data_IF_175823625385
#
_entry.id   IF_175823625385
#
_cell.length_a   1.000
_cell.length_b   1.000
_cell.length_c   1.000
_cell.angle_alpha   90.00
_cell.angle_beta   90.00
_cell.angle_gamma   90.00
#
_symmetry.space_group_name_H-M   'P 1'
#
loop_
_entity.id
_entity.type
_entity.pdbx_description
1 polymer ?
#
# COMPACT_ATOMS: atom_id res chain seq x y z
N UNK A 1 13.18 -17.10 -7.49
CA UNK A 1 14.86 -16.26 -7.92
C UNK A 1 15.74 -16.19 -6.51
N UNK A 2 15.34 -16.42 -5.42
CA UNK A 2 16.47 -16.38 -4.58
C UNK A 2 17.38 -17.67 -4.28
N UNK A 3 16.55 -18.78 -4.89
CA UNK A 3 17.23 -20.19 -4.99
C UNK A 3 18.64 -20.26 -6.03
N UNK A 4 18.46 -19.39 -7.16
CA UNK A 4 19.32 -19.23 -8.26
C UNK A 4 19.94 -17.73 -8.31
N UNK A 5 19.61 -16.67 -7.68
CA UNK A 5 20.56 -15.80 -8.14
C UNK A 5 20.64 -15.08 -6.49
N UNK A 6 21.49 -14.11 -6.13
CA UNK A 6 21.48 -12.77 -5.29
C UNK A 6 20.89 -11.62 -5.04
N UNK A 7 20.64 -10.75 -4.39
CA UNK A 7 19.66 -9.51 -4.70
C UNK A 7 19.78 -8.63 -6.17
N UNK A 8 21.57 -9.01 -6.84
CA UNK A 8 21.35 -8.39 -8.11
C UNK A 8 20.64 -9.01 -9.37
N UNK A 9 20.12 -10.28 -9.10
CA UNK A 9 19.36 -10.70 -10.00
C UNK A 9 17.95 -10.32 -10.09
N UNK A 10 17.52 -9.53 -8.62
CA UNK A 10 16.30 -9.50 -8.16
C UNK A 10 16.12 -7.89 -9.36
N UNK A 11 16.68 -7.01 -9.27
CA UNK A 11 17.07 -6.15 -9.88
C UNK A 11 17.28 -6.23 -11.46
N UNK A 12 17.92 -7.22 -12.15
CA UNK A 12 18.27 -7.38 -13.22
C UNK A 12 16.67 -7.68 -14.24
N UNK A 13 16.09 -8.71 -12.78
CA UNK A 13 14.88 -9.19 -13.81
C UNK A 13 13.90 -7.49 -13.52
N UNK A 14 13.31 -7.16 -12.38
CA UNK A 14 12.78 -5.50 -12.18
C UNK A 14 13.11 -4.87 -13.75
N UNK A 15 14.14 -4.87 -13.66
CA UNK A 15 14.74 -3.74 -15.25
C UNK A 15 14.17 -4.26 -16.49
N UNK A 16 14.17 -5.57 -16.73
CA UNK A 16 13.92 -5.95 -17.54
C UNK A 16 12.42 -5.99 -18.14
N UNK A 17 11.71 -6.50 -16.58
CA UNK A 17 9.98 -6.00 -16.76
C UNK A 17 9.85 -4.51 -16.97
N UNK A 18 10.65 -3.64 -16.68
CA UNK A 18 10.67 -1.92 -16.91
C UNK A 18 10.47 -1.90 -17.91
N UNK A 19 11.81 -2.07 -18.76
CA UNK A 19 11.51 -2.10 -19.81
C UNK A 19 11.25 -2.53 -20.74
N UNK A 20 10.10 -3.68 -20.68
CA UNK A 20 9.04 -4.38 -21.60
C UNK A 20 7.90 -3.57 -21.78
N UNK A 21 7.36 -3.01 -19.91
CA UNK A 21 6.49 -1.99 -20.13
C UNK A 21 6.52 -0.96 -20.31
N UNK A 22 7.60 0.00 -20.06
CA UNK A 22 8.13 1.12 -21.05
C UNK A 22 7.78 1.23 -22.81
N UNK A 23 8.25 0.01 -23.58
CA UNK A 23 7.94 -0.16 -24.70
C UNK A 23 6.45 -0.46 -25.14
N UNK A 24 6.43 -1.43 -24.14
CA UNK A 24 4.18 -1.55 -24.50
C UNK A 24 3.91 -0.62 -24.19
N UNK A 25 4.00 0.40 -23.72
CA UNK A 25 3.52 1.35 -22.91
C UNK A 25 3.97 2.97 -24.54
N UNK A 26 5.31 2.91 -24.84
CA UNK A 26 5.35 3.57 -25.73
C UNK A 26 4.83 3.61 -26.94
N UNK A 27 4.48 2.01 -27.39
CA UNK A 27 4.18 1.48 -28.40
C UNK A 27 2.41 1.28 -29.01
N UNK A 28 1.54 1.01 -27.88
CA UNK A 28 0.46 0.67 -27.56
C UNK A 28 -0.45 1.77 -26.60
N UNK A 29 -0.03 2.56 -26.33
CA UNK A 29 -0.77 3.85 -25.41
C UNK A 29 -1.15 4.67 -26.56
N UNK A 30 -2.17 5.41 -26.99
CA UNK A 30 -2.19 6.65 -27.71
C UNK A 30 -1.77 7.84 -26.92
N UNK A 31 -1.94 8.90 -27.31
CA UNK A 31 -1.23 9.62 -26.85
C UNK A 31 -3.71 10.13 -26.14
N UNK A 32 -3.51 10.39 -25.27
CA UNK A 32 -5.37 10.59 -24.91
C UNK A 32 -5.16 12.39 -24.79
N UNK A 33 -4.65 13.00 -24.58
CA UNK A 33 -4.62 14.49 -24.41
C UNK A 33 -4.67 15.12 -25.83
N UNK A 34 -5.64 15.85 -26.25
CA UNK A 34 -5.82 16.73 -27.30
C UNK A 34 -4.85 17.85 -26.92
N UNK A 35 -4.49 18.33 -28.33
CA UNK A 35 -2.97 19.10 -28.16
C UNK A 35 -3.55 20.67 -27.54
N UNK A 36 -5.27 20.72 -28.33
CA UNK A 36 -5.83 22.26 -27.40
C UNK A 36 -6.14 22.69 -25.41
N UNK A 37 -5.75 21.01 -25.31
CA UNK A 37 -6.60 21.13 -23.85
C UNK A 37 -4.93 20.52 -23.05
N UNK A 38 -3.75 20.89 -23.89
CA UNK A 38 -2.76 20.72 -22.98
C UNK A 38 -2.32 22.33 -22.49
N UNK A 39 -2.24 22.20 -21.04
CA UNK A 39 -1.49 23.10 -20.29
C UNK A 39 -0.23 23.45 -20.36
N UNK A 40 -0.37 24.80 -20.94
CA UNK A 40 1.27 25.87 -21.13
C UNK A 40 2.10 25.19 -19.49
N UNK A 41 1.07 24.94 -18.81
CA UNK A 41 1.53 24.78 -17.35
C UNK A 41 2.53 25.86 -16.35
N UNK A 42 3.29 25.29 -15.49
CA UNK A 42 4.23 26.11 -14.76
C UNK A 42 4.49 25.22 -12.82
N UNK A 43 5.50 25.22 -12.50
CA UNK A 43 5.60 24.55 -11.32
C UNK A 43 4.56 26.02 -10.30
N UNK A 44 4.91 27.08 -10.44
CA UNK A 44 3.97 28.33 -9.74
C UNK A 44 2.57 27.87 -9.33
N UNK A 45 1.96 27.80 -10.88
CA UNK A 45 0.59 27.64 -10.86
C UNK A 45 0.28 25.91 -10.41
N UNK A 46 1.36 24.98 -10.37
CA UNK A 46 1.07 23.75 -10.05
C UNK A 46 0.74 23.50 -8.55
N UNK A 47 2.27 24.53 -8.02
CA UNK A 47 2.11 24.86 -6.56
C UNK A 47 0.66 25.56 -5.79
N UNK A 48 0.47 26.51 -6.63
CA UNK A 48 -0.47 27.03 -5.95
C UNK A 48 -2.64 26.57 -6.24
N UNK A 49 -2.35 25.43 -7.46
CA UNK A 49 -3.45 24.46 -7.20
C UNK A 49 -2.95 23.12 -5.58
N UNK A 50 -2.06 23.05 -5.72
CA UNK A 50 -1.46 22.18 -4.87
C UNK A 50 -2.12 22.56 -2.98
N UNK A 51 -1.78 23.56 -3.11
CA UNK A 51 -1.96 24.50 -1.79
C UNK A 51 -3.42 24.90 -1.53
N UNK A 52 -3.92 25.49 -2.52
CA UNK A 52 -5.97 25.28 -2.84
C UNK A 52 -6.39 24.15 -2.69
N UNK A 53 -6.01 22.97 -2.83
CA UNK A 53 -6.14 21.59 -2.60
C UNK A 53 -6.19 21.33 -0.71
N UNK A 54 -5.07 21.68 -0.67
CA UNK A 54 -4.73 21.27 1.03
C UNK A 54 -5.17 22.31 2.02
N UNK A 55 -6.08 23.15 1.55
CA UNK A 55 -6.50 24.10 2.48
C UNK A 55 -7.86 23.31 2.17
N UNK A 56 -8.82 22.87 1.26
CA UNK A 56 -9.87 22.65 1.64
C UNK A 56 -9.80 20.83 2.96
N UNK A 57 -10.81 21.61 3.64
CA UNK A 57 -10.27 19.94 4.86
C UNK A 57 -10.76 18.72 4.52
N UNK A 58 -12.21 18.62 3.63
CA UNK A 58 -11.93 17.21 3.50
C UNK A 58 -11.40 16.95 2.39
N UNK A 59 -10.51 17.57 1.69
CA UNK A 59 -9.28 17.08 0.84
C UNK A 59 -8.27 16.26 1.41
N UNK A 60 -7.95 17.47 2.60
CA UNK A 60 -6.97 16.95 3.59
C UNK A 60 -7.19 16.04 4.31
N UNK A 61 -8.50 15.46 4.91
CA UNK A 61 -8.52 14.48 5.60
C UNK A 61 -8.80 13.38 4.71
N UNK A 62 -8.72 13.34 3.33
CA UNK A 62 -8.80 11.98 3.01
C UNK A 62 -6.87 11.79 2.61
N UNK A 63 -6.86 13.02 2.38
CA UNK A 63 -5.23 12.58 2.05
C UNK A 63 -4.42 11.72 3.30
N UNK A 64 -4.34 12.35 4.34
CA UNK A 64 -4.12 12.09 6.31
C UNK A 64 -4.75 10.63 6.27
N UNK A 65 -5.87 10.09 6.02
CA UNK A 65 -6.22 9.00 6.48
C UNK A 65 -5.52 8.29 5.02
N UNK A 66 -5.14 8.34 3.81
CA UNK A 66 -4.49 7.82 3.33
C UNK A 66 -3.23 7.38 3.31
N UNK A 67 -2.63 8.96 3.67
CA UNK A 67 -1.02 8.58 4.35
C UNK A 67 -0.71 7.89 5.26
N UNK A 68 -1.46 7.69 6.70
CA UNK A 68 -1.08 6.86 7.83
C UNK A 68 -1.59 5.74 7.51
N UNK A 69 -2.63 5.44 6.43
CA UNK A 69 -2.62 4.04 6.10
C UNK A 69 -1.50 3.39 5.54
N UNK A 70 -1.22 4.13 4.90
CA UNK A 70 -0.32 3.83 3.88
C UNK A 70 1.49 3.46 4.80
N UNK A 71 1.64 4.12 5.69
CA UNK A 71 2.40 4.33 6.81
C UNK A 71 1.78 3.34 7.82
N UNK A 72 1.17 3.08 8.06
CA UNK A 72 1.16 1.31 8.78
C UNK A 72 1.40 0.38 8.18
N UNK A 73 1.28 0.30 6.62
CA UNK A 73 1.63 -0.31 5.98
C UNK A 73 2.54 -1.04 5.85
N UNK A 74 2.90 0.31 5.66
CA UNK A 74 4.86 0.39 4.97
C UNK A 74 5.55 0.14 6.41
N UNK A 75 5.37 0.27 7.37
CA UNK A 75 5.46 0.01 8.69
C UNK A 75 6.01 -1.48 9.45
N UNK A 76 4.69 -2.02 8.92
CA UNK A 76 4.38 -3.57 9.00
C UNK A 76 5.39 -4.46 7.86
N UNK A 77 5.27 -3.50 6.67
CA UNK A 77 6.35 -4.30 5.16
C UNK A 77 7.88 -4.33 5.98
N UNK A 78 8.16 -3.28 6.69
CA UNK A 78 9.31 -3.09 7.25
C UNK A 78 10.21 -3.78 8.09
N UNK A 79 9.15 -3.70 9.18
CA UNK A 79 9.27 -4.83 10.84
C UNK A 79 8.90 -6.10 10.13
N UNK A 80 8.08 -6.67 9.20
CA UNK A 80 7.94 -7.98 9.34
C UNK A 80 8.44 -9.05 9.23
N UNK A 81 9.76 -8.86 8.49
CA UNK A 81 10.92 -9.80 8.30
C UNK A 81 11.53 -9.94 9.34
N UNK A 82 12.05 -8.86 10.26
CA UNK A 82 12.74 -8.86 11.54
C UNK A 82 11.99 -9.80 12.62
N UNK A 83 10.83 -9.83 12.47
CA UNK A 83 10.06 -10.35 12.97
C UNK A 83 9.66 -11.82 13.02
N UNK A 84 9.51 -11.86 11.92
CA UNK A 84 8.84 -13.03 11.53
C UNK A 84 10.48 -14.09 11.14
N UNK A 85 11.72 -13.76 10.71
CA UNK A 85 12.59 -14.07 10.48
C UNK A 85 13.69 -14.20 11.53
N UNK A 86 14.01 -13.71 12.03
CA UNK A 86 14.94 -13.09 13.28
C UNK A 86 13.91 -13.29 15.01
N UNK A 87 13.44 -13.14 14.90
CA UNK A 87 12.98 -13.35 16.00
C UNK A 87 12.08 -14.77 16.33
N UNK A 88 11.25 -14.80 15.48
CA UNK A 88 10.46 -16.18 15.12
C UNK A 88 11.41 -17.31 14.35
N UNK A 89 12.35 -17.10 13.84
CA UNK A 89 13.27 -18.04 13.37
C UNK A 89 12.49 -18.70 12.10
N UNK A 90 11.75 -18.04 11.49
CA UNK A 90 11.12 -18.65 10.34
C UNK A 90 11.95 -18.25 8.88
N UNK A 91 12.11 -19.30 8.28
CA UNK A 91 12.85 -19.42 6.83
C UNK A 91 11.86 -18.33 5.60
N UNK A 92 13.06 -17.70 5.05
CA UNK A 92 12.87 -17.06 4.07
C UNK A 92 11.74 -17.25 3.53
N UNK A 93 11.52 -18.68 3.00
CA UNK A 93 10.34 -19.56 2.49
C UNK A 93 9.07 -19.25 3.07
N UNK A 94 8.96 -19.61 4.06
CA UNK A 94 7.67 -19.44 4.81
C UNK A 94 7.62 -17.92 5.04
N UNK A 95 8.49 -16.65 5.33
CA UNK A 95 8.20 -15.99 5.19
C UNK A 95 7.61 -15.26 4.40
N UNK A 96 8.12 -15.62 2.72
CA UNK A 96 7.43 -15.42 1.30
C UNK A 96 6.07 -16.04 1.49
N UNK A 97 5.85 -16.97 1.89
CA UNK A 97 4.18 -17.74 1.84
C UNK A 97 3.22 -16.89 2.62
N UNK A 98 3.48 -16.36 3.87
CA UNK A 98 2.69 -15.57 4.65
C UNK A 98 2.95 -14.15 4.10
N UNK A 99 3.94 -14.04 3.34
CA UNK A 99 3.49 -12.21 2.47
C UNK A 99 2.69 -12.50 1.73
N UNK A 100 3.02 -13.60 0.80
CA UNK A 100 2.29 -13.80 -0.11
C UNK A 100 0.64 -14.18 0.50
N UNK A 101 0.03 -14.82 1.23
CA UNK A 101 -1.33 -14.93 1.53
C UNK A 101 -1.62 -13.67 2.23
N UNK A 102 -0.68 -12.51 2.69
CA UNK A 102 -1.13 -11.33 3.05
C UNK A 102 -1.68 -10.58 2.00
N UNK A 103 -0.78 -10.38 0.64
CA UNK A 103 -0.64 -9.86 -0.92
C UNK A 103 -2.09 -10.70 -1.32
N UNK A 104 -2.55 -11.68 -1.33
CA UNK A 104 -3.58 -12.50 -2.20
C UNK A 104 -4.70 -11.75 -1.07
N UNK A 105 -4.63 -11.79 0.08
CA UNK A 105 -6.09 -11.01 1.21
C UNK A 105 -6.16 -9.44 0.35
N UNK A 106 -4.85 -9.15 -0.01
CA UNK A 106 -5.59 -7.25 -0.44
C UNK A 106 -6.10 -7.24 -1.67
N UNK A 107 -5.52 -8.54 -2.71
CA UNK A 107 -6.31 -8.42 -3.83
C UNK A 107 -7.39 -8.55 -3.82
N UNK A 108 -7.73 -9.82 -2.87
CA UNK A 108 -9.37 -9.98 -2.57
C UNK A 108 -10.04 -8.84 -2.52
N UNK A 109 -9.70 -7.92 -1.23
CA UNK A 109 -10.38 -7.06 -0.84
C UNK A 109 -10.33 -6.05 -1.81
N UNK A 110 -9.22 -5.40 -2.51
CA UNK A 110 -9.35 -5.01 -4.00
C UNK A 110 -10.60 -4.96 -4.67
N UNK A 111 -10.72 -6.57 -5.14
CA UNK A 111 -11.93 -6.92 -6.32
C UNK A 111 -12.74 -6.68 -5.50
N UNK A 112 -12.92 -6.99 -4.39
CA UNK A 112 -14.44 -6.33 -3.52
C UNK A 112 -14.87 -5.11 -3.67
N UNK A 113 -14.20 -4.50 -3.37
CA UNK A 113 -14.04 -3.01 -3.39
C UNK A 113 -14.60 -2.75 -4.95
N UNK A 114 -13.70 -2.86 -5.88
CA UNK A 114 -13.86 -2.13 -7.60
C UNK A 114 -14.88 -3.27 -8.00
N UNK A 115 -15.47 -4.14 -7.77
CA UNK A 115 -16.93 -4.97 -8.27
C UNK A 115 -18.34 -5.09 -7.56
N UNK A 116 -17.69 -4.86 -6.32
CA UNK A 116 -19.21 -4.96 -5.34
C UNK A 116 -18.98 -3.47 -4.31
N UNK A 117 -18.40 -3.25 -4.16
CA UNK A 117 -18.28 -1.91 -3.35
C UNK A 117 -18.51 -0.71 -4.50
N UNK A 118 -18.13 -0.31 -5.28
CA UNK A 118 -17.81 1.01 -6.14
C UNK A 118 -19.29 0.84 -6.50
N UNK A 119 -20.21 1.98 -6.39
CA UNK A 119 -21.72 2.90 -7.50
C UNK A 119 -22.72 2.21 -5.88
N UNK A 120 -22.37 1.12 -4.95
CA UNK A 120 -23.33 0.55 -4.16
C UNK A 120 -23.10 1.18 -2.70
N UNK A 121 -21.86 1.04 -2.37
CA UNK A 121 -21.77 2.01 -0.58
C UNK A 121 -20.72 3.29 -1.09
N UNK A 122 -21.32 4.38 -0.29
CA UNK A 122 -20.84 5.69 -0.51
C UNK A 122 -19.44 5.24 0.07
N UNK A 123 -18.63 6.24 -0.35
CA UNK A 123 -16.99 6.17 -0.32
C UNK A 123 -16.45 6.58 1.32
N UNK A 124 -17.36 7.72 1.78
CA UNK A 124 -17.07 8.05 3.14
C UNK A 124 -17.31 6.50 4.30
N UNK A 125 -18.35 5.59 3.78
CA UNK A 125 -18.94 4.85 4.75
C UNK A 125 -17.63 3.18 4.80
N UNK A 126 -16.78 3.45 2.91
CA UNK A 126 -16.35 2.25 2.67
C UNK A 126 -14.76 3.18 3.72
N UNK A 127 -14.63 4.20 3.89
CA UNK A 127 -13.19 4.98 4.48
C UNK A 127 -13.71 4.72 5.89
N UNK A 128 -15.02 4.89 6.70
CA UNK A 128 -15.08 4.72 7.89
C UNK A 128 -14.74 3.73 8.57
N UNK A 129 -15.25 2.24 7.92
CA UNK A 129 -15.20 1.05 7.82
C UNK A 129 -13.71 0.40 8.44
N UNK A 130 -12.94 0.66 6.94
CA UNK A 130 -11.61 0.59 6.68
C UNK A 130 -10.70 1.15 8.28
N UNK A 131 -11.30 2.67 8.11
CA UNK A 131 -10.73 3.39 9.13
C UNK A 131 -10.83 2.55 10.46
N UNK A 132 -11.76 2.49 11.17
CA UNK A 132 -12.32 1.82 11.74
C UNK A 132 -11.91 0.77 12.56
N UNK A 133 -11.64 -0.21 11.65
CA UNK A 133 -11.01 -1.61 11.11
C UNK A 133 -9.27 -1.39 11.79
N UNK A 134 -8.36 -0.29 10.93
CA UNK A 134 -7.28 -0.19 11.09
C UNK A 134 -7.07 0.42 12.65
N UNK A 135 -7.66 1.07 13.03
CA UNK A 135 -7.96 1.63 14.68
C UNK A 135 -7.72 0.45 15.58
N UNK A 136 -9.02 -0.16 15.35
CA UNK A 136 -9.43 -1.23 16.54
C UNK A 136 -8.61 -2.40 16.42
N UNK A 137 -7.68 -2.28 15.26
CA UNK A 137 -6.43 -3.70 15.24
C UNK A 137 -4.84 -2.66 15.60
N UNK A 138 -4.84 -1.42 15.65
CA UNK A 138 -3.71 -0.75 16.41
C UNK A 138 -3.76 -0.33 17.92
N UNK A 139 -5.05 -0.48 18.42
CA UNK A 139 -5.63 -0.47 19.65
C UNK A 139 -5.32 -1.95 20.49
N UNK A 140 -5.96 -2.78 19.91
CA UNK A 140 -5.47 -4.23 20.02
C UNK A 140 -3.58 -4.57 20.12
N UNK A 141 -3.20 -4.06 19.44
CA UNK A 141 -1.96 -4.10 19.21
C UNK A 141 -1.15 -3.40 20.59
N UNK A 142 -1.62 -2.16 20.78
CA UNK A 142 -1.03 -1.34 21.82
C UNK A 142 -0.99 -2.42 23.31
N UNK A 143 -2.35 -2.95 23.31
CA UNK A 143 -2.81 -3.00 24.53
C UNK A 143 -2.49 -4.77 24.82
N UNK A 144 -1.87 -5.50 23.24
CA UNK A 144 -1.36 -6.86 23.91
C UNK A 144 0.50 -6.77 24.15
N UNK A 145 0.98 -5.43 23.46
CA UNK A 145 2.08 -5.07 23.97
C UNK A 145 2.28 -3.94 25.00
N UNK A 146 1.19 -3.82 25.54
CA UNK A 146 1.57 -2.82 26.76
C UNK A 146 2.13 -3.82 27.78
N UNK A 147 1.63 -5.12 28.13
CA UNK A 147 2.37 -6.02 29.11
C UNK A 147 1.17 -5.92 29.86
N UNK A 148 -0.18 -5.08 30.11
CA UNK A 148 -1.60 -5.14 30.57
C UNK A 148 -2.33 -6.73 31.05
N UNK A 149 -1.60 -7.62 29.85
CA UNK A 149 -2.01 -9.05 29.90
C UNK A 149 -1.07 -9.47 30.52
N UNK A 150 0.27 -9.45 30.64
CA UNK A 150 1.23 -9.90 31.43
C UNK A 150 2.36 -10.45 30.09
N UNK A 151 3.41 -11.26 30.12
CA UNK A 151 4.23 -11.79 28.72
C UNK A 151 3.21 -12.55 27.72
N UNK A 152 2.52 -11.78 26.80
CA UNK A 152 2.07 -12.28 25.75
C UNK A 152 2.67 -12.89 24.76
N UNK A 153 3.05 -14.52 25.39
CA UNK A 153 3.60 -15.30 24.69
C UNK A 153 2.68 -15.57 23.39
N UNK A 154 2.86 -16.65 22.57
CA UNK A 154 2.41 -17.30 21.91
C UNK A 154 1.70 -18.75 22.75
N UNK A 155 0.81 -18.69 22.38
CA UNK A 155 0.42 -19.88 23.62
C UNK A 155 1.17 -21.20 22.96
N UNK A 156 1.62 -21.85 23.88
CA UNK A 156 2.29 -23.09 23.55
C UNK A 156 2.04 -24.13 22.75
#
# INVERSE_FOLDING_TARGET
ILRFTDWRGIFLLLTVVGILLTLLVVRRLPETLPPARRHTGGTRDALATMRGLLADRVFTGHVLVGGFTFAALFAYVSASPFVVQEIYGASPQVFSLLFGINSVGLIIVGQVNGRLLVGRVSLERATAVGLSLITAAAVALLVMTSGVFGRVGLVP
#
